data_IF_431265037842
#
_entry.id   IF_431265037842
#
_cell.length_a   1.000
_cell.length_b   1.000
_cell.length_c   1.000
_cell.angle_alpha   90.00
_cell.angle_beta   90.00
_cell.angle_gamma   90.00
#
_symmetry.space_group_name_H-M   'P 1'
#
loop_
_entity.id
_entity.type
_entity.pdbx_description
1 polymer ?
#
# COMPACT_ATOMS: atom_id res chain seq x y z
N UNK A 1 -12.68 -6.08 15.29
CA UNK A 1 -11.79 -6.40 13.72
C UNK A 1 -10.29 -6.36 14.10
N UNK A 2 -9.67 -7.71 14.40
CA UNK A 2 -8.42 -7.57 14.29
C UNK A 2 -7.59 -7.08 13.20
N UNK A 3 -6.51 -6.97 13.17
CA UNK A 3 -6.11 -6.03 12.08
C UNK A 3 -5.34 -6.97 11.15
N UNK A 4 -6.05 -6.83 9.77
CA UNK A 4 -5.45 -7.51 9.00
C UNK A 4 -4.14 -6.32 7.53
N UNK A 5 -3.19 -7.42 7.38
CA UNK A 5 -2.07 -6.95 6.79
C UNK A 5 -1.88 -7.78 5.28
N UNK A 6 -1.83 -6.79 4.02
CA UNK A 6 -0.80 -7.61 2.78
C UNK A 6 0.21 -6.97 2.63
N UNK A 7 0.99 -7.56 2.22
CA UNK A 7 2.48 -6.97 1.86
C UNK A 7 2.27 -7.03 0.35
N UNK A 8 2.43 -6.20 -0.60
CA UNK A 8 2.38 -5.76 -2.25
C UNK A 8 3.85 -5.17 -2.42
N UNK A 9 3.91 -5.66 -3.68
CA UNK A 9 5.69 -5.92 -4.34
C UNK A 9 5.34 -5.01 -5.33
N UNK A 10 5.61 -3.97 -5.67
CA UNK A 10 5.67 -2.90 -6.90
C UNK A 10 7.14 -2.79 -7.08
N UNK A 11 7.58 -3.32 -8.70
CA UNK A 11 8.43 -2.70 -9.42
C UNK A 11 8.67 -1.82 -10.35
N UNK A 12 9.88 -0.99 -10.23
CA UNK A 12 10.46 0.17 -11.16
C UNK A 12 9.40 1.32 -10.84
N UNK A 13 9.09 1.73 -9.56
CA UNK A 13 8.26 2.71 -9.02
C UNK A 13 9.02 4.07 -8.81
N UNK A 14 8.59 5.15 -9.56
CA UNK A 14 8.92 6.21 -9.47
C UNK A 14 7.72 7.08 -8.29
N UNK A 15 7.93 8.43 -8.18
CA UNK A 15 6.87 9.10 -7.38
C UNK A 15 5.88 9.43 -8.02
N UNK A 16 4.34 9.10 -7.22
CA UNK A 16 3.47 8.57 -8.09
C UNK A 16 2.01 8.38 -6.74
N UNK A 17 0.69 8.49 -7.44
CA UNK A 17 -0.13 7.64 -7.10
C UNK A 17 -0.17 6.09 -7.25
N UNK A 18 -0.63 5.48 -6.51
CA UNK A 18 -0.83 4.23 -6.35
C UNK A 18 -2.37 3.83 -6.01
N UNK A 19 -2.96 2.17 -6.49
CA UNK A 19 -3.90 1.55 -5.82
C UNK A 19 -3.68 0.50 -6.05
N UNK A 20 -4.37 -0.03 -4.69
CA UNK A 20 -4.10 -1.74 -4.70
C UNK A 20 -6.02 -1.93 -3.84
N UNK A 21 -6.74 -2.95 -4.99
CA UNK A 21 -7.92 -3.12 -4.28
C UNK A 21 -7.87 -4.35 -3.50
N UNK A 22 -8.22 -4.02 -2.70
CA UNK A 22 -8.57 -5.25 -1.44
C UNK A 22 -9.98 -5.84 -1.13
N UNK A 23 -10.92 -6.47 -2.25
CA UNK A 23 -12.27 -6.95 -2.28
C UNK A 23 -12.36 -7.61 -0.65
N UNK A 24 -13.47 -7.39 -0.21
CA UNK A 24 -13.81 -7.59 0.85
C UNK A 24 -13.05 -7.14 2.57
N UNK A 25 -11.91 -6.80 2.51
CA UNK A 25 -11.63 -6.28 3.68
C UNK A 25 -11.08 -5.13 3.90
N UNK A 26 -11.27 -3.97 2.99
CA UNK A 26 -11.18 -2.74 3.08
C UNK A 26 -12.79 -2.57 2.39
N UNK A 27 -13.22 -1.69 3.32
CA UNK A 27 -14.82 -1.01 3.51
C UNK A 27 -14.54 0.77 3.37
N UNK A 28 -15.36 1.32 3.02
CA UNK A 28 -15.10 2.78 2.40
C UNK A 28 -15.30 3.74 3.75
N UNK A 29 -15.31 2.96 5.14
CA UNK A 29 -14.88 3.59 6.54
C UNK A 29 -13.97 3.17 7.06
N UNK A 30 -13.39 2.12 6.50
CA UNK A 30 -11.98 1.79 7.23
C UNK A 30 -10.51 2.45 7.62
N UNK A 31 -9.87 2.55 8.61
CA UNK A 31 -8.68 3.23 9.15
C UNK A 31 -7.73 2.05 8.32
N UNK A 32 -6.80 2.67 7.64
CA UNK A 32 -5.41 2.10 6.80
C UNK A 32 -4.76 2.88 7.20
N UNK A 33 -3.44 1.68 7.55
CA UNK A 33 -2.07 2.37 7.19
C UNK A 33 -1.36 1.58 6.73
N UNK A 34 -0.52 2.62 5.46
CA UNK A 34 0.94 1.74 5.02
C UNK A 34 1.95 2.36 5.19
N UNK A 35 2.96 1.51 5.16
CA UNK A 35 4.43 1.29 5.54
C UNK A 35 4.90 0.91 3.98
N UNK A 36 5.79 1.76 3.98
CA UNK A 36 6.82 1.28 2.65
C UNK A 36 8.28 1.53 2.70
N UNK A 37 8.90 0.53 1.83
CA UNK A 37 10.39 0.91 1.93
C UNK A 37 10.64 -0.03 0.72
N UNK A 38 12.19 0.10 0.35
CA UNK A 38 13.07 -0.80 -1.15
C UNK A 38 12.83 -2.07 -0.74
N UNK A 39 12.65 -2.94 -2.13
CA UNK A 39 12.97 -4.32 -1.62
C UNK A 39 13.65 -5.06 -3.47
N UNK A 40 14.37 -6.09 -3.22
CA UNK A 40 15.38 -6.69 -3.93
C UNK A 40 14.48 -7.98 -4.34
N UNK A 41 14.40 -7.90 -5.91
CA UNK A 41 13.88 -8.99 -6.56
C UNK A 41 14.99 -10.22 -6.57
N UNK A 42 15.41 -10.85 -6.25
CA UNK A 42 16.60 -11.90 -6.53
C UNK A 42 16.86 -12.94 -7.77
N UNK A 43 16.70 -12.40 -8.76
CA UNK A 43 16.54 -12.95 -10.39
C UNK A 43 17.02 -14.38 -10.41
N UNK A 44 17.66 -14.65 -9.30
CA UNK A 44 17.43 -16.79 -9.15
C UNK A 44 16.59 -17.70 -8.55
N UNK A 45 15.71 -16.72 -7.47
CA UNK A 45 14.83 -16.99 -6.58
C UNK A 45 14.38 -18.10 -6.86
N UNK A 46 13.49 -19.44 -6.49
CA UNK A 46 12.46 -19.92 -6.93
C UNK A 46 11.32 -19.93 -6.07
N UNK A 47 11.42 -19.23 -5.18
CA UNK A 47 10.47 -19.20 -3.91
C UNK A 47 9.35 -18.08 -4.42
N UNK A 48 9.35 -17.60 -5.51
CA UNK A 48 8.71 -16.72 -6.18
C UNK A 48 8.08 -15.89 -5.17
N UNK A 49 7.53 -14.73 -4.47
CA UNK A 49 7.13 -13.89 -3.62
C UNK A 49 7.89 -13.90 -2.56
N UNK A 50 7.96 -14.92 -1.91
CA UNK A 50 8.94 -15.03 -0.79
C UNK A 50 10.30 -14.97 -0.79
N UNK A 51 10.65 -15.34 -2.06
CA UNK A 51 12.09 -14.71 -2.58
C UNK A 51 12.67 -13.41 -2.55
N UNK A 52 11.46 -12.59 -2.32
CA UNK A 52 11.82 -11.06 -2.26
C UNK A 52 12.28 -10.59 -0.96
N UNK A 53 13.21 -9.72 -0.71
CA UNK A 53 13.95 -9.38 0.51
C UNK A 53 14.10 -7.75 0.67
N UNK A 54 13.23 -7.71 2.00
CA UNK A 54 13.20 -6.11 1.88
C UNK A 54 14.73 -5.45 2.11
N UNK A 55 14.39 -3.89 2.07
CA UNK A 55 15.96 -3.57 1.57
C UNK A 55 15.90 -2.33 2.02
N UNK A 56 16.86 -1.61 3.04
CA UNK A 56 16.86 -0.16 3.87
C UNK A 56 17.16 0.91 2.68
N UNK A 57 18.14 0.38 2.02
CA UNK A 57 18.80 1.26 0.68
C UNK A 57 18.92 2.69 1.02
N UNK A 58 19.40 3.37 0.41
CA UNK A 58 19.88 5.26 0.36
C UNK A 58 18.89 5.70 0.58
N UNK A 59 17.40 5.31 -0.54
CA UNK A 59 16.74 6.31 -1.44
C UNK A 59 15.10 6.92 0.09
N UNK A 60 15.31 8.15 0.67
CA UNK A 60 13.95 8.48 1.32
C UNK A 60 12.68 7.73 0.39
N UNK A 61 11.86 7.12 0.80
CA UNK A 61 10.94 6.11 0.66
C UNK A 61 9.30 6.91 1.67
N UNK A 62 8.37 7.67 1.52
CA UNK A 62 7.10 7.56 1.93
C UNK A 62 6.25 7.91 1.22
N UNK A 63 5.10 7.48 2.47
CA UNK A 63 3.66 7.16 1.91
C UNK A 63 2.44 9.07 2.36
N UNK A 64 2.26 9.10 0.95
CA UNK A 64 1.18 10.29 1.62
C UNK A 64 -0.17 10.42 1.04
N UNK A 65 -0.89 11.26 2.18
CA UNK A 65 -2.48 11.08 1.05
C UNK A 65 -3.19 9.96 0.88
N UNK A 66 -2.92 9.08 2.18
CA UNK A 66 -3.58 7.79 1.86
C UNK A 66 -5.49 7.83 2.33
N UNK A 67 -6.18 7.31 1.10
CA UNK A 67 -7.59 7.14 1.13
C UNK A 67 -7.73 6.18 0.86
N UNK A 68 -9.03 5.22 1.63
CA UNK A 68 -9.70 4.57 0.90
C UNK A 68 -11.07 5.03 0.36
N UNK A 69 -11.37 3.61 -0.45
CA UNK A 69 -12.27 4.05 -1.37
C UNK A 69 -13.07 2.92 -1.17
N UNK A 70 -14.10 3.04 -1.68
CA UNK A 70 -15.65 1.98 -1.98
C UNK A 70 -16.03 1.55 -3.18
N UNK A 71 -16.66 0.66 -3.50
CA UNK A 71 -17.04 0.40 -5.22
C UNK A 71 -17.05 1.72 -5.86
N UNK A 72 -16.45 1.26 -7.03
CA UNK A 72 -17.25 1.95 -8.47
C UNK A 72 -18.16 1.71 -8.92
N UNK A 73 -19.14 2.77 -9.43
CA UNK A 73 -20.36 1.85 -10.41
C UNK A 73 -19.89 1.42 -11.14
N UNK A 74 -20.61 -0.07 -11.67
CA UNK A 74 -20.28 -0.81 -12.79
C UNK A 74 -19.30 -1.19 -12.35
N UNK A 75 -18.26 -1.94 -10.94
CA UNK A 75 -17.46 -3.00 -10.93
C UNK A 75 -17.81 -3.79 -10.14
N UNK A 76 -17.20 -4.69 -10.25
CA UNK A 76 -16.80 -5.91 -8.99
C UNK A 76 -15.94 -5.50 -7.93
N UNK A 77 -15.33 -4.28 -7.92
CA UNK A 77 -14.80 -3.77 -6.88
C UNK A 77 -15.20 -3.47 -5.68
N UNK A 78 -15.25 -3.95 -4.70
CA UNK A 78 -16.16 -4.10 -3.30
C UNK A 78 -15.20 -2.75 -2.31
N UNK A 79 -13.65 -2.81 -2.46
CA UNK A 79 -12.79 -1.69 -1.30
C UNK A 79 -11.51 -1.82 -2.00
N UNK A 80 -10.42 -0.48 -1.39
CA UNK A 80 -9.46 -0.49 -1.74
C UNK A 80 -8.64 0.99 -0.99
N UNK A 81 -7.36 1.14 -1.46
CA UNK A 81 -6.86 2.29 -1.19
C UNK A 81 -6.25 2.97 -1.61
N UNK A 82 -5.90 4.26 -1.94
CA UNK A 82 -5.07 4.56 -3.29
C UNK A 82 -4.13 5.46 -2.18
N UNK A 83 -2.53 5.90 -2.73
CA UNK A 83 -2.10 6.54 -1.72
C UNK A 83 -0.91 6.93 -2.91
N UNK A 84 -0.34 8.02 -2.56
CA UNK A 84 0.89 8.67 -2.91
C UNK A 84 1.93 8.30 -2.56
N UNK A 85 3.17 7.83 -3.40
CA UNK A 85 4.39 7.27 -2.86
C UNK A 85 5.53 8.34 -3.19
N UNK A 86 6.17 8.26 -2.53
CA UNK A 86 6.88 9.14 -2.61
C UNK A 86 8.76 8.64 -2.97
N UNK A 87 9.62 8.68 -3.56
CA UNK A 87 10.73 8.25 -3.63
C UNK A 87 11.11 8.69 -4.22
N UNK A 88 12.17 9.33 -3.07
CA UNK A 88 12.99 10.70 -3.52
C UNK A 88 14.52 9.67 -3.88
N UNK A 89 14.40 9.27 -5.30
CA UNK A 89 15.50 9.08 -6.19
C UNK A 89 15.32 9.12 -7.13
N UNK A 90 16.91 8.93 -8.13
CA UNK A 90 16.87 9.63 -9.64
C UNK A 90 16.35 8.75 -10.67
N UNK A 91 16.54 7.17 -10.32
CA UNK A 91 15.81 6.13 -10.91
C UNK A 91 14.37 5.40 -10.16
N UNK A 92 14.11 4.52 -10.92
CA UNK A 92 13.00 4.26 -10.52
C UNK A 92 13.50 2.59 -9.30
N UNK A 93 12.92 2.85 -8.36
CA UNK A 93 13.29 1.36 -7.30
C UNK A 93 11.73 0.46 -7.07
N UNK A 94 12.43 -0.60 -6.84
CA UNK A 94 11.36 -1.80 -6.51
C UNK A 94 10.89 -1.43 -5.20
N UNK A 95 10.18 -1.67 -4.98
CA UNK A 95 8.99 -1.51 -3.28
C UNK A 95 8.32 -1.97 -3.03
N UNK A 96 8.11 -2.85 -1.55
CA UNK A 96 7.28 -3.32 -1.30
C UNK A 96 6.38 -2.23 0.08
N UNK A 97 5.24 -2.77 -0.08
CA UNK A 97 4.30 -1.68 0.98
C UNK A 97 3.03 -2.48 1.73
N UNK A 98 3.77 -2.51 3.09
CA UNK A 98 2.40 -3.23 3.99
C UNK A 98 1.12 -2.21 4.12
N UNK A 99 0.17 -2.90 3.96
CA UNK A 99 -1.15 -2.56 3.83
C UNK A 99 -1.98 -3.02 4.64
N UNK A 100 -2.13 -2.29 5.78
CA UNK A 100 -2.93 -2.95 7.23
C UNK A 100 -4.29 -2.32 7.22
N UNK A 101 -5.47 -2.80 7.30
CA UNK A 101 -6.50 -2.18 7.43
C UNK A 101 -6.92 -2.81 8.56
N UNK A 102 -7.31 -1.65 9.43
CA UNK A 102 -8.24 -1.64 10.68
C UNK A 102 -9.84 -1.86 10.53
N UNK A 103 -10.42 -1.80 11.74
CA UNK A 103 -12.22 -0.87 12.18
C UNK A 103 -11.97 -0.20 11.60
N UNK A 104 -13.22 0.82 11.54
CA UNK A 104 -13.73 1.81 11.27
C UNK A 104 -13.34 2.93 12.43
N UNK A 105 -13.34 4.21 12.20
CA UNK A 105 -12.62 4.83 13.69
C UNK A 105 -14.07 4.77 14.30
N UNK A 106 -13.42 4.97 15.71
CA UNK A 106 -14.51 4.66 16.93
C UNK A 106 -15.57 6.23 16.86
N UNK A 107 -15.26 7.20 16.66
CA UNK A 107 -15.74 7.91 16.84
C UNK A 107 -15.47 9.36 15.93
N UNK A 108 -16.37 10.26 15.24
CA UNK A 108 -16.17 10.93 14.56
C UNK A 108 -16.76 12.58 14.43
N UNK A 109 -15.48 13.56 14.69
CA UNK A 109 -15.88 14.82 14.95
C UNK A 109 -15.31 15.85 13.32
N UNK A 110 -16.30 16.87 13.63
CA UNK A 110 -15.97 17.87 13.07
C UNK A 110 -15.41 19.36 14.05
N UNK A 111 -14.22 19.56 13.53
CA UNK A 111 -13.98 20.55 14.45
C UNK A 111 -13.31 21.89 13.17
N UNK A 112 -13.50 23.04 13.86
CA UNK A 112 -13.28 24.14 13.21
C UNK A 112 -12.89 25.43 13.92
#
# INVERSE_FOLDING_TARGET
MEPRTVRVFWRKQKSGWLNFNWNGPIQPNSVVHVSACECLFNPGSIAGVDGITLHRGAATISVKNVRVHGPNPGDSITGGVEFFLQVDWNAPLDIATDITVMGPPEQKFIVG
#
